data_IF_891577957701
#
_entry.id   IF_891577957701
#
_cell.length_a   1.000
_cell.length_b   1.000
_cell.length_c   1.000
_cell.angle_alpha   90.00
_cell.angle_beta   90.00
_cell.angle_gamma   90.00
#
_symmetry.space_group_name_H-M   'P 1'
#
loop_
_entity.id
_entity.type
_entity.pdbx_description
1 polymer ?
#
# COMPACT_ATOMS: atom_id res chain seq x y z
N UNK A 1 -3.20 17.94 -10.14
CA UNK A 1 -2.59 16.74 -8.82
C UNK A 1 -1.82 17.86 -8.35
N UNK A 2 -1.10 18.00 -7.23
CA UNK A 2 -0.36 18.51 -6.37
C UNK A 2 0.98 19.06 -7.21
N UNK A 3 1.40 18.26 -8.30
CA UNK A 3 2.41 18.41 -8.87
C UNK A 3 2.12 19.67 -10.42
N UNK A 4 0.84 19.48 -10.44
CA UNK A 4 0.77 20.47 -11.35
C UNK A 4 -0.07 21.88 -11.26
N UNK A 5 -0.28 21.91 -10.11
CA UNK A 5 -0.12 23.31 -9.66
C UNK A 5 0.52 23.89 -8.90
N UNK A 6 2.09 23.11 -8.89
CA UNK A 6 3.07 24.35 -8.73
C UNK A 6 4.15 24.53 -9.90
N UNK A 7 3.54 23.19 -11.07
CA UNK A 7 4.63 23.90 -12.11
C UNK A 7 3.36 24.21 -13.51
N UNK A 8 3.09 25.16 -13.66
CA UNK A 8 2.61 25.55 -14.89
C UNK A 8 3.60 25.04 -16.01
N UNK A 9 2.89 23.51 -16.38
CA UNK A 9 3.48 23.34 -17.81
C UNK A 9 2.03 22.31 -18.28
N UNK A 10 1.29 22.65 -19.58
CA UNK A 10 0.17 21.91 -20.43
C UNK A 10 0.69 20.69 -19.91
N UNK A 11 1.76 20.04 -20.44
CA UNK A 11 1.84 18.71 -20.78
C UNK A 11 1.99 17.86 -19.32
N UNK A 12 2.28 18.25 -18.03
CA UNK A 12 1.70 17.81 -16.82
C UNK A 12 0.12 17.59 -16.60
N UNK A 13 -0.26 18.56 -16.75
CA UNK A 13 -1.77 18.82 -17.25
C UNK A 13 -2.30 17.86 -17.85
N UNK A 14 -2.05 17.62 -18.90
CA UNK A 14 -2.54 16.68 -19.68
C UNK A 14 -1.93 15.34 -19.24
N UNK A 15 -1.16 14.58 -19.00
CA UNK A 15 -0.51 13.24 -18.59
C UNK A 15 -1.02 13.20 -17.66
N UNK A 16 -1.45 14.20 -16.13
CA UNK A 16 -2.30 13.89 -15.52
C UNK A 16 -3.78 13.71 -15.62
N UNK A 17 -4.37 14.26 -16.78
CA UNK A 17 -5.33 13.97 -17.30
C UNK A 17 -5.94 12.37 -18.21
N UNK A 18 -4.73 12.93 -18.82
CA UNK A 18 -5.15 10.57 -19.13
C UNK A 18 -4.85 9.69 -18.44
N UNK A 19 -3.59 10.09 -17.28
CA UNK A 19 -3.80 9.13 -16.23
C UNK A 19 -4.69 9.08 -15.53
N UNK A 20 -5.69 10.04 -14.88
CA UNK A 20 -6.77 9.50 -14.48
C UNK A 20 -8.24 8.97 -15.11
N UNK A 21 -8.15 9.73 -16.72
CA UNK A 21 -8.96 8.99 -17.80
C UNK A 21 -8.98 7.27 -17.85
N UNK A 22 -7.35 6.93 -17.59
CA UNK A 22 -7.21 5.62 -17.99
C UNK A 22 -7.64 4.67 -16.72
N UNK A 23 -7.26 5.55 -15.74
CA UNK A 23 -8.17 4.44 -14.15
C UNK A 23 -8.77 4.88 -14.10
N UNK A 24 -10.04 5.78 -14.29
CA UNK A 24 -11.12 5.54 -14.23
C UNK A 24 -11.77 4.24 -15.45
N UNK A 25 -11.00 4.50 -16.98
CA UNK A 25 -11.39 3.46 -17.98
C UNK A 25 -11.32 1.88 -17.64
N UNK A 26 -10.06 1.76 -16.60
CA UNK A 26 -9.72 0.47 -16.60
C UNK A 26 -10.30 -0.02 -14.90
N UNK A 27 -11.04 0.25 -14.15
CA UNK A 27 -11.91 0.19 -12.83
C UNK A 27 -12.80 -1.01 -13.45
N UNK A 28 -12.67 -1.84 -13.06
CA UNK A 28 -13.29 -3.27 -13.63
C UNK A 28 -15.40 -2.86 -12.49
N UNK A 29 -15.82 -3.62 -13.48
CA UNK A 29 -17.53 -3.27 -13.05
C UNK A 29 -17.46 -3.61 -11.42
N UNK A 30 -16.67 -4.49 -10.25
CA UNK A 30 -16.64 -5.11 -9.70
C UNK A 30 -16.52 -3.94 -8.65
N UNK A 31 -15.39 -2.93 -9.37
CA UNK A 31 -15.18 -1.73 -8.78
C UNK A 31 -13.54 -1.66 -8.05
N UNK A 32 -13.07 -2.81 -8.49
CA UNK A 32 -11.56 -3.03 -8.28
C UNK A 32 -10.48 -2.13 -9.59
N UNK A 33 -9.78 -2.82 -9.29
CA UNK A 33 -8.61 -2.55 -10.60
C UNK A 33 -7.90 -3.75 -10.97
N UNK A 34 -7.18 -4.66 -12.28
CA UNK A 34 -6.73 -5.25 -12.53
C UNK A 34 -4.51 -5.07 -12.18
N UNK A 35 -4.75 -6.35 -12.26
CA UNK A 35 -3.44 -6.51 -11.77
C UNK A 35 -2.64 -5.56 -13.05
N UNK A 36 -2.65 -5.67 -14.03
CA UNK A 36 -2.37 -4.86 -15.33
C UNK A 36 -3.40 -4.86 -16.72
N UNK A 37 -3.22 -3.78 -17.40
CA UNK A 37 -4.12 -3.28 -18.71
C UNK A 37 -3.02 -2.92 -19.57
N UNK A 38 -3.40 -3.35 -21.39
CA UNK A 38 -4.35 -3.91 -21.60
C UNK A 38 -4.80 -5.38 -20.55
N UNK A 39 -6.23 -5.91 -21.12
CA UNK A 39 -6.38 -7.25 -20.56
C UNK A 39 -4.99 -8.35 -21.05
N UNK A 40 -4.69 -9.13 -19.84
CA UNK A 40 -3.66 -10.44 -20.59
C UNK A 40 -4.08 -11.64 -20.20
N UNK A 41 -5.29 -11.70 -19.52
CA UNK A 41 -6.01 -13.08 -19.75
C UNK A 41 -5.31 -13.55 -17.62
N UNK A 42 -5.98 -14.53 -17.45
CA UNK A 42 -5.25 -15.01 -15.94
C UNK A 42 -5.84 -13.86 -14.54
N UNK A 43 -4.89 -14.41 -13.76
CA UNK A 43 -4.86 -13.38 -12.50
C UNK A 43 -4.42 -11.86 -12.94
N UNK A 44 -3.50 -11.49 -14.24
CA UNK A 44 -3.62 -10.17 -14.59
C UNK A 44 -4.66 -9.46 -14.51
N UNK A 45 -5.58 -10.18 -14.47
CA UNK A 45 -6.97 -9.29 -15.09
C UNK A 45 -7.94 -9.28 -13.56
N UNK A 46 -7.69 -9.63 -12.59
CA UNK A 46 -8.36 -9.91 -11.75
C UNK A 46 -8.13 -8.40 -10.64
N UNK A 47 -9.10 -8.45 -9.81
CA UNK A 47 -8.90 -7.54 -8.96
C UNK A 47 -8.19 -7.01 -7.79
N UNK A 48 -7.13 -6.51 -7.69
CA UNK A 48 -6.34 -7.34 -6.87
C UNK A 48 -4.89 -6.07 -6.18
N UNK A 49 -5.39 -6.51 -4.88
CA UNK A 49 -4.66 -5.91 -3.74
C UNK A 49 -3.29 -5.92 -3.55
N UNK A 50 -2.79 -7.46 -4.43
CA UNK A 50 -1.52 -7.41 -4.04
C UNK A 50 -1.09 -6.02 -4.38
N UNK A 51 0.26 -5.71 -3.83
CA UNK A 51 1.52 -4.83 -3.17
C UNK A 51 0.69 -3.52 -3.16
N UNK A 52 -0.39 -3.57 -2.74
CA UNK A 52 -1.23 -2.02 -2.69
C UNK A 52 -1.53 -1.43 -4.18
N UNK A 53 -1.94 -2.41 -5.15
CA UNK A 53 -2.58 -1.97 -6.20
C UNK A 53 -3.80 -1.49 -6.32
N UNK A 54 -4.80 -1.76 -5.85
CA UNK A 54 -6.17 -1.09 -5.64
C UNK A 54 -6.58 0.14 -4.61
N UNK A 55 -5.68 -0.25 -3.37
CA UNK A 55 -5.17 0.93 -2.30
C UNK A 55 -5.07 1.93 -2.54
N UNK A 56 -3.52 1.59 -4.14
CA UNK A 56 -2.65 3.25 -4.59
C UNK A 56 -3.73 3.69 -5.51
N UNK A 57 -4.35 2.63 -6.03
CA UNK A 57 -5.62 3.57 -7.14
C UNK A 57 -6.36 4.19 -6.42
N UNK A 58 -7.23 3.91 -5.44
CA UNK A 58 -7.77 4.58 -4.45
C UNK A 58 -7.16 5.89 -4.27
N UNK A 59 -6.04 5.78 -3.37
CA UNK A 59 -5.13 7.04 -3.04
C UNK A 59 -5.30 8.24 -4.19
N UNK A 60 -4.77 8.01 -5.35
CA UNK A 60 -4.81 8.78 -6.53
C UNK A 60 -5.75 9.43 -6.50
N UNK A 61 -6.96 8.75 -7.00
CA UNK A 61 -8.73 8.64 -6.89
C UNK A 61 -9.00 10.09 -5.65
N UNK A 62 -8.63 9.59 -4.37
CA UNK A 62 -9.06 10.43 -2.90
C UNK A 62 -8.14 11.89 -3.63
N UNK A 63 -7.13 11.88 -3.82
CA UNK A 63 -6.20 12.72 -4.26
C UNK A 63 -6.78 14.04 -5.39
N UNK A 64 -7.25 13.31 -6.22
CA UNK A 64 -7.93 13.91 -7.36
C UNK A 64 -9.05 14.39 -7.06
N UNK A 65 -9.99 13.70 -6.21
CA UNK A 65 -11.17 14.28 -5.40
C UNK A 65 -11.00 15.37 -3.99
N UNK A 66 -9.78 15.64 -3.91
CA UNK A 66 -9.34 16.99 -2.95
C UNK A 66 -9.23 17.93 -3.64
N UNK A 67 -8.59 17.69 -4.78
CA UNK A 67 -8.78 19.08 -5.88
C UNK A 67 -9.84 19.76 -6.69
N UNK A 68 -10.48 18.19 -7.26
CA UNK A 68 -11.66 18.42 -7.90
C UNK A 68 -13.06 17.91 -7.26
N UNK A 69 -13.59 18.43 -6.57
CA UNK A 69 -14.64 17.73 -5.70
C UNK A 69 -16.15 17.57 -6.62
N UNK A 70 -16.14 18.52 -7.91
CA UNK A 70 -17.15 18.34 -8.40
C UNK A 70 -17.17 17.19 -9.58
N UNK A 71 -15.95 16.77 -9.82
CA UNK A 71 -15.70 15.78 -10.48
C UNK A 71 -16.30 14.17 -9.96
N UNK A 72 -17.56 14.10 -11.00
CA UNK A 72 -18.28 13.19 -10.41
C UNK A 72 -17.88 11.74 -11.13
N UNK A 73 -17.22 11.78 -12.10
CA UNK A 73 -16.27 10.70 -12.47
C UNK A 73 -15.60 9.87 -11.36
N UNK A 74 -14.70 10.97 -10.95
CA UNK A 74 -13.29 10.37 -9.93
C UNK A 74 -14.55 9.92 -8.47
N UNK A 75 -15.41 10.72 -8.27
CA UNK A 75 -16.33 10.44 -6.95
C UNK A 75 -17.31 9.48 -6.81
N UNK A 76 -17.97 8.43 -8.58
CA UNK A 76 -18.20 7.24 -8.55
C UNK A 76 -17.10 6.69 -8.58
N UNK A 77 -16.35 6.97 -9.01
CA UNK A 77 -14.77 5.90 -9.04
C UNK A 77 -14.47 5.31 -7.65
N UNK A 78 -14.48 6.11 -6.52
CA UNK A 78 -14.44 5.76 -5.40
C UNK A 78 -15.13 5.31 -4.89
N UNK A 79 -16.74 5.26 -5.18
CA UNK A 79 -17.82 4.66 -4.52
C UNK A 79 -17.98 3.16 -5.03
N UNK A 80 -17.26 3.13 -6.23
CA UNK A 80 -17.28 1.58 -6.72
C UNK A 80 -16.04 1.13 -6.12
N UNK A 81 -15.21 1.35 -5.59
CA UNK A 81 -14.14 0.74 -4.87
C UNK A 81 -14.33 0.71 -3.48
N UNK A 82 -14.77 1.70 -2.69
CA UNK A 82 -15.57 1.52 -1.44
C UNK A 82 -16.75 0.01 -1.51
N UNK A 83 -17.34 0.48 -2.64
CA UNK A 83 -18.24 -0.90 -2.78
C UNK A 83 -17.52 -2.55 -2.58
N UNK A 84 -16.59 -2.59 -3.52
CA UNK A 84 -15.91 -3.65 -3.89
C UNK A 84 -15.42 -4.07 -2.61
N UNK A 85 -14.55 -3.03 -1.86
CA UNK A 85 -14.23 -3.21 -0.81
C UNK A 85 -15.15 -4.01 0.85
N UNK A 86 -16.09 -3.38 0.68
CA UNK A 86 -17.42 -4.39 1.68
C UNK A 86 -17.54 -5.39 0.96
N UNK A 87 -18.09 -5.68 -0.03
CA UNK A 87 -18.14 -7.20 -0.52
C UNK A 87 -17.58 -8.03 -0.27
N UNK A 88 -16.53 -7.58 -0.88
CA UNK A 88 -15.08 -8.89 -1.15
C UNK A 88 -14.35 -9.24 0.53
N UNK A 89 -14.90 -8.33 1.63
CA UNK A 89 -14.29 -8.92 2.28
C UNK A 89 -15.64 -10.81 2.85
N UNK A 90 -14.35 -11.09 3.25
CA UNK A 90 -14.82 -12.53 3.27
C UNK A 90 -15.80 -12.78 4.96
N UNK A 91 -16.24 -13.55 4.66
CA UNK A 91 -17.87 -14.06 6.08
C UNK A 91 -16.73 -14.54 7.23
N UNK A 92 -16.78 -13.88 8.45
CA UNK A 92 -16.85 -15.39 9.52
C UNK A 92 -16.95 -16.94 8.92
N UNK A 93 -15.35 -17.44 9.51
CA UNK A 93 -14.86 -17.38 10.88
C UNK A 93 -13.55 -16.23 9.64
N UNK A 94 -13.51 -15.55 8.97
CA UNK A 94 -12.52 -15.62 8.44
C UNK A 94 -12.69 -13.82 7.80
N UNK A 95 -12.81 -12.99 8.34
CA UNK A 95 -13.16 -11.14 8.24
C UNK A 95 -12.16 -10.13 7.78
N UNK A 96 -11.18 -11.18 7.28
CA UNK A 96 -10.53 -9.94 6.16
C UNK A 96 -10.68 -10.28 4.57
N UNK A 97 -9.31 -9.89 3.68
CA UNK A 97 -9.46 -9.35 2.48
C UNK A 97 -8.22 -10.83 1.72
N UNK A 98 -8.63 -11.09 0.36
CA UNK A 98 -7.48 -12.06 0.00
C UNK A 98 -6.29 -11.02 -1.18
N UNK A 99 -5.45 -11.29 -1.53
CA UNK A 99 -4.73 -10.87 -2.45
C UNK A 99 -5.50 -10.11 -3.93
N UNK A 100 -6.24 -11.25 -4.64
CA UNK A 100 -6.99 -11.15 -5.60
C UNK A 100 -7.93 -11.56 -5.68
N UNK A 101 -8.81 -10.70 -6.15
CA UNK A 101 -10.42 -11.48 -6.42
C UNK A 101 -10.73 -11.79 -8.26
N UNK A 102 -11.15 -12.64 -8.67
CA UNK A 102 -12.42 -12.87 -9.57
C UNK A 102 -13.21 -12.10 -9.92
N UNK A 103 -13.81 -12.06 -11.44
CA UNK A 103 -14.65 -11.81 -11.80
C UNK A 103 -16.11 -11.88 -10.49
N UNK A 104 -16.19 -12.89 -9.98
CA UNK A 104 -17.18 -13.26 -8.92
C UNK A 104 -16.85 -13.28 -7.48
N UNK A 105 -16.18 -12.29 -6.92
CA UNK A 105 -15.47 -11.73 -6.21
C UNK A 105 -14.64 -13.22 -5.39
N UNK A 106 -14.56 -14.34 -5.59
CA UNK A 106 -13.94 -15.27 -4.72
C UNK A 106 -12.43 -14.79 -5.21
N UNK A 107 -11.83 -15.53 -4.14
CA UNK A 107 -10.22 -15.37 -3.88
C UNK A 107 -10.10 -16.34 -4.91
N UNK A 108 -8.28 -15.71 -5.54
CA UNK A 108 -7.84 -16.15 -6.86
C UNK A 108 -6.54 -16.42 -6.61
N UNK A 109 -5.93 -17.57 -7.42
CA UNK A 109 -4.98 -17.87 -7.67
C UNK A 109 -3.95 -17.01 -8.31
N UNK A 110 -2.89 -16.30 -8.05
CA UNK A 110 -2.16 -15.43 -9.06
C UNK A 110 -0.82 -16.59 -9.49
N UNK A 111 0.36 -15.60 -8.75
CA UNK A 111 1.57 -17.16 -9.30
C UNK A 111 1.19 -18.58 -8.40
N UNK A 112 1.99 -19.63 -8.90
CA UNK A 112 1.97 -20.74 -8.53
C UNK A 112 2.43 -21.25 -6.92
N UNK A 113 2.43 -19.75 -6.15
CA UNK A 113 3.27 -20.04 -4.90
C UNK A 113 2.02 -19.18 -3.90
N UNK A 114 1.50 -18.81 -4.52
CA UNK A 114 -0.10 -17.76 -4.47
C UNK A 114 -1.73 -17.67 -4.39
N UNK A 115 -1.71 -18.72 -3.24
CA UNK A 115 -2.90 -19.59 -3.41
C UNK A 115 -4.01 -18.29 -3.35
N UNK A 116 -5.45 -19.08 -3.83
CA UNK A 116 -6.89 -18.46 -2.60
C UNK A 116 -6.31 -18.26 -1.48
N UNK A 117 -6.45 -17.62 -0.69
CA UNK A 117 -6.20 -17.78 0.98
C UNK A 117 -7.02 -16.11 1.79
N UNK A 118 -6.63 -15.66 2.42
CA UNK A 118 -6.70 -14.46 3.26
C UNK A 118 -5.71 -14.15 3.59
N UNK A 119 -5.31 -13.06 3.47
CA UNK A 119 -3.90 -12.32 3.56
C UNK A 119 -3.69 -11.27 5.02
N UNK A 120 -3.21 -11.63 5.93
CA UNK A 120 -3.49 -10.40 6.96
C UNK A 120 -2.78 -9.09 6.58
N UNK A 121 -1.59 -8.87 5.81
CA UNK A 121 -1.02 -7.92 5.21
C UNK A 121 -2.24 -6.78 4.98
N UNK A 122 -2.76 -7.25 3.94
CA UNK A 122 -3.92 -7.06 2.99
C UNK A 122 -4.78 -7.06 3.85
N UNK A 123 -5.37 -7.23 4.90
CA UNK A 123 -6.27 -6.69 5.64
C UNK A 123 -6.00 -5.73 6.19
N UNK A 124 -4.90 -5.41 6.68
CA UNK A 124 -4.36 -3.98 7.50
C UNK A 124 -4.40 -3.50 6.76
N UNK A 125 -4.00 -3.26 4.86
CA UNK A 125 -3.62 -1.89 4.46
C UNK A 125 -5.31 -1.68 3.84
N UNK A 126 -6.50 -2.77 4.14
CA UNK A 126 -7.55 -2.88 3.63
C UNK A 126 -8.75 -2.02 4.80
N UNK A 127 -8.00 -1.75 5.89
CA UNK A 127 -8.60 -1.55 6.94
C UNK A 127 -8.19 0.11 7.10
N UNK A 128 -7.05 0.33 6.90
CA UNK A 128 -6.69 1.90 6.42
C UNK A 128 -7.07 2.46 5.66
N UNK A 129 -7.09 2.11 3.91
CA UNK A 129 -7.78 2.32 3.14
C UNK A 129 -9.49 2.71 3.19
N UNK A 130 -10.18 1.64 3.87
CA UNK A 130 -11.69 2.08 4.57
C UNK A 130 -11.68 3.07 5.56
N UNK A 131 -10.50 3.07 6.34
CA UNK A 131 -10.09 4.86 6.92
C UNK A 131 -10.46 6.12 6.09
N UNK A 132 -9.46 5.88 5.20
CA UNK A 132 -9.60 6.50 4.17
C UNK A 132 -10.64 7.32 2.99
N UNK A 133 -11.10 6.20 2.48
CA UNK A 133 -12.07 6.45 2.19
C UNK A 133 -13.65 6.85 2.89
N UNK A 134 -13.85 6.87 4.02
CA UNK A 134 -14.56 7.39 4.99
C UNK A 134 -14.24 8.78 5.75
N UNK A 135 -13.20 9.39 5.12
CA UNK A 135 -12.77 10.43 5.43
C UNK A 135 -13.22 11.20 3.72
N UNK A 136 -13.02 10.79 2.78
CA UNK A 136 -12.84 11.19 1.70
C UNK A 136 -14.51 11.57 1.17
N UNK A 137 -15.48 10.25 1.61
CA UNK A 137 -17.07 9.97 1.06
C UNK A 137 -17.87 10.66 2.38
N UNK A 138 -17.17 10.68 3.51
CA UNK A 138 -18.00 11.23 4.73
C UNK A 138 -19.02 9.89 5.45
N UNK A 139 -18.88 8.72 4.57
CA UNK A 139 -19.62 7.60 4.73
C UNK A 139 -19.46 6.80 5.77
N UNK A 140 -19.88 6.60 7.06
CA UNK A 140 -19.36 5.93 7.95
C UNK A 140 -20.02 4.85 8.52
N UNK A 141 -20.38 3.89 7.10
CA UNK A 141 -20.73 2.50 7.11
C UNK A 141 -19.15 1.73 6.64
N UNK A 142 -18.24 2.40 6.02
CA UNK A 142 -16.90 2.27 5.97
C UNK A 142 -16.40 1.61 6.89
N UNK A 143 -16.50 1.95 8.55
CA UNK A 143 -15.91 1.53 9.64
C UNK A 143 -16.63 0.32 10.06
N UNK A 144 -18.15 -0.03 9.45
CA UNK A 144 -18.17 -1.48 10.10
C UNK A 144 -17.68 -2.54 9.80
N UNK A 145 -17.28 -2.67 8.91
CA UNK A 145 -16.06 -4.41 8.48
C UNK A 145 -14.80 -4.30 9.18
N UNK A 146 -14.59 -3.08 9.95
CA UNK A 146 -13.22 -3.13 10.54
C UNK A 146 -12.97 -3.57 11.88
N UNK A 147 -13.92 -3.61 13.25
CA UNK A 147 -14.28 -4.52 13.92
C UNK A 147 -13.47 -5.74 14.09
N UNK A 148 -14.43 -6.96 13.32
CA UNK A 148 -14.39 -7.93 12.73
C UNK A 148 -12.58 -8.36 12.16
N UNK A 149 -12.39 -7.91 11.29
CA UNK A 149 -11.25 -7.69 10.59
C UNK A 149 -9.87 -7.90 11.58
N UNK A 150 -10.27 -6.59 12.75
CA UNK A 150 -9.06 -6.32 13.71
C UNK A 150 -8.77 -7.72 14.90
N UNK A 151 -10.32 -7.88 15.13
CA UNK A 151 -10.43 -9.34 15.89
C UNK A 151 -9.72 -10.75 15.54
N UNK A 152 -10.15 -10.98 14.20
CA UNK A 152 -9.61 -11.79 13.47
C UNK A 152 -8.08 -12.15 13.17
N UNK A 153 -7.41 -10.69 12.86
CA UNK A 153 -6.12 -10.55 12.77
C UNK A 153 -5.14 -10.99 14.19
N UNK A 154 -5.92 -10.39 15.29
CA UNK A 154 -5.18 -10.64 16.59
C UNK A 154 -5.44 -12.46 16.63
N UNK A 155 -6.63 -13.07 16.65
CA UNK A 155 -6.73 -14.61 16.77
C UNK A 155 -5.84 -15.75 16.10
N UNK A 156 -5.19 -14.64 14.82
CA UNK A 156 -4.54 -15.67 14.16
C UNK A 156 -2.67 -15.42 14.30
N UNK A 157 -2.64 -14.79 14.95
CA UNK A 157 -1.22 -14.49 15.18
C UNK A 157 -0.50 -15.96 15.64
N UNK A 158 0.43 -15.92 14.91
CA UNK A 158 1.33 -17.44 15.17
C UNK A 158 2.13 -17.55 16.26
N UNK A 159 2.42 -18.70 17.27
CA UNK A 159 3.12 -18.78 17.92
C UNK A 159 4.75 -17.84 18.14
N UNK A 160 4.86 -18.08 17.13
CA UNK A 160 6.74 -16.87 17.18
C UNK A 160 6.33 -15.68 17.11
N UNK A 161 5.07 -15.35 17.11
CA UNK A 161 4.40 -13.51 17.35
C UNK A 161 4.60 -12.77 15.91
N UNK A 162 4.40 -13.81 14.54
CA UNK A 162 4.51 -13.39 13.52
C UNK A 162 3.12 -13.76 12.96
N UNK A 163 2.55 -13.26 11.51
CA UNK A 163 1.75 -13.60 10.84
C UNK A 163 2.07 -14.32 9.52
N UNK A 164 1.12 -15.44 9.35
CA UNK A 164 1.19 -15.78 7.84
C UNK A 164 1.01 -15.13 7.17
N UNK A 165 1.88 -14.67 5.46
CA UNK A 165 1.29 -13.80 4.54
C UNK A 165 -0.25 -14.70 4.11
N UNK A 166 -0.18 -16.15 3.95
CA UNK A 166 -1.95 -16.69 3.42
C UNK A 166 -2.54 -17.41 4.40
N UNK A 167 -3.58 -17.10 5.06
CA UNK A 167 -4.54 -18.25 5.63
C UNK A 167 -5.47 -18.80 5.11
N UNK A 168 -5.32 -19.92 5.32
CA UNK A 168 -6.30 -21.08 4.51
C UNK A 168 -7.66 -20.65 4.53
N UNK A 169 -8.56 -20.96 3.69
CA UNK A 169 -9.57 -20.56 3.60
C UNK A 169 -11.00 -21.60 4.13
N UNK A 170 -11.48 -20.88 5.36
CA UNK A 170 -12.06 -21.84 6.44
C UNK A 170 -11.66 -22.32 7.31
N UNK A 171 -10.12 -22.39 7.80
CA UNK A 171 -9.20 -22.91 9.00
C UNK A 171 -8.64 -21.93 9.99
N UNK A 172 -8.43 -21.02 9.64
CA UNK A 172 -7.09 -19.90 10.10
C UNK A 172 -6.00 -20.24 9.82
N UNK A 173 -5.60 -21.70 9.18
CA UNK A 173 -4.32 -22.08 9.58
C UNK A 173 -3.43 -21.08 8.38
N UNK A 174 -1.98 -21.43 9.18
CA UNK A 174 -0.97 -20.79 8.02
C UNK A 174 -1.16 -21.58 6.11
N UNK A 175 -0.90 -21.21 5.10
CA UNK A 175 -0.63 -21.79 4.51
C UNK A 175 0.66 -21.30 3.57
N UNK A 176 1.14 -22.46 2.93
CA UNK A 176 2.18 -22.37 2.75
C UNK A 176 2.34 -23.19 1.25
N UNK A 177 2.81 -22.57 0.39
CA UNK A 177 2.90 -23.02 -1.26
C UNK A 177 4.36 -23.04 -2.01
N UNK A 178 5.19 -23.81 -2.31
CA UNK A 178 6.34 -23.47 -3.28
C UNK A 178 6.00 -23.25 -4.65
N UNK A 179 7.29 -22.99 -5.66
CA UNK A 179 7.06 -23.21 -6.68
C UNK A 179 6.24 -24.97 -7.44
N UNK A 180 5.30 -24.70 -7.97
CA UNK A 180 4.78 -25.65 -8.67
C UNK A 180 3.29 -25.99 -8.35
N UNK A 181 2.89 -24.84 -7.42
CA UNK A 181 1.96 -25.41 -6.34
C UNK A 181 1.74 -26.49 -5.31
N UNK A 182 3.24 -26.69 -4.85
CA UNK A 182 3.44 -27.65 -4.12
C UNK A 182 3.18 -27.08 -2.45
N UNK A 183 2.23 -27.59 -1.96
CA UNK A 183 1.85 -27.08 -0.70
C UNK A 183 3.24 -27.69 0.30
N UNK A 184 3.17 -27.35 1.15
CA UNK A 184 4.39 -27.42 2.65
C UNK A 184 3.63 -27.06 3.94
N UNK A 185 4.38 -27.77 4.57
CA UNK A 185 3.60 -27.43 6.33
C UNK A 185 4.28 -26.31 6.56
N UNK A 186 5.54 -25.92 6.58
CA UNK A 186 6.36 -25.07 7.14
C UNK A 186 7.34 -24.52 6.41
N UNK A 187 7.11 -23.04 7.11
CA UNK A 187 8.66 -22.17 6.18
C UNK A 187 9.97 -23.01 5.86
N UNK A 188 10.20 -23.33 6.86
CA UNK A 188 11.49 -24.66 6.61
C UNK A 188 11.55 -25.65 5.72
N UNK A 189 10.55 -25.99 4.85
CA UNK A 189 10.13 -27.14 3.89
C UNK A 189 10.15 -26.58 2.43
N UNK A 190 10.16 -24.92 2.65
CA UNK A 190 10.41 -24.40 1.34
C UNK A 190 11.63 -24.36 0.81
N UNK A 191 11.90 -24.59 -0.71
CA UNK A 191 13.18 -24.40 -1.47
C UNK A 191 13.44 -22.67 -0.76
N UNK A 192 15.46 -23.16 -0.73
CA UNK A 192 15.64 -22.39 -0.76
C UNK A 192 15.56 -20.56 -1.12
N UNK A 193 15.45 -20.54 -2.53
CA UNK A 193 15.47 -19.50 -3.55
C UNK A 193 13.84 -18.82 -3.11
N UNK A 194 12.94 -19.66 -2.56
CA UNK A 194 11.50 -19.27 -2.12
C UNK A 194 11.75 -18.81 -0.30
N UNK A 195 12.33 -19.13 0.78
CA UNK A 195 12.09 -18.97 1.86
C UNK A 195 12.95 -17.51 2.07
N UNK A 196 14.00 -17.79 1.42
CA UNK A 196 14.95 -16.43 0.99
C UNK A 196 14.38 -15.26 0.41
N UNK A 197 13.42 -15.65 -0.35
CA UNK A 197 13.57 -14.56 -1.51
C UNK A 197 11.69 -14.20 -1.51
N UNK A 198 11.03 -14.73 -0.65
CA UNK A 198 9.60 -14.29 -0.16
C UNK A 198 9.59 -14.21 0.86
N UNK A 199 8.78 -13.64 1.63
CA UNK A 199 7.93 -13.53 3.00
C UNK A 199 6.56 -13.84 3.68
N UNK A 200 6.66 -15.77 3.74
CA UNK A 200 5.76 -16.17 3.94
C UNK A 200 4.91 -15.91 5.20
N UNK A 201 5.83 -15.13 6.42
CA UNK A 201 5.92 -14.94 7.57
C UNK A 201 6.46 -13.72 7.99
N UNK A 202 5.42 -12.43 8.48
CA UNK A 202 5.80 -11.19 9.02
C UNK A 202 5.42 -10.57 10.38
N UNK A 203 6.19 -9.90 10.83
CA UNK A 203 5.64 -9.35 11.84
C UNK A 203 4.75 -8.28 11.70
N UNK A 204 3.60 -7.85 12.23
CA UNK A 204 2.35 -7.39 11.81
C UNK A 204 1.89 -6.74 12.91
N UNK A 205 2.86 -6.68 14.19
CA UNK A 205 2.53 -5.35 15.25
C UNK A 205 2.78 -4.56 15.45
N UNK A 206 2.98 -3.74 15.17
CA UNK A 206 3.12 -2.00 14.62
C UNK A 206 2.24 -1.83 13.66
N UNK A 207 2.28 -2.60 12.72
CA UNK A 207 1.03 -1.64 11.56
C UNK A 207 -0.42 -2.07 12.08
N UNK A 208 -0.79 -3.55 12.43
CA UNK A 208 -2.25 -3.66 13.16
C UNK A 208 -2.12 -2.91 14.87
N UNK A 209 -1.42 -2.48 15.56
CA UNK A 209 -1.60 -1.23 16.44
C UNK A 209 -1.71 -0.12 15.88
N UNK A 210 -1.01 0.06 14.90
CA UNK A 210 -1.05 1.88 14.33
C UNK A 210 -2.53 2.14 13.42
N UNK A 211 -3.08 0.95 12.68
CA UNK A 211 -4.76 0.51 12.05
C UNK A 211 -6.07 0.76 13.34
N UNK A 212 -5.28 -0.02 14.36
CA UNK A 212 -6.30 -0.01 15.49
C UNK A 212 -6.26 0.93 16.10
N UNK A 213 -5.78 1.97 16.16
CA UNK A 213 -5.68 3.39 16.77
C UNK A 213 -5.93 4.28 16.45
N UNK A 214 -5.85 4.51 14.74
CA UNK A 214 -6.20 4.70 13.93
C UNK A 214 -8.43 4.85 13.95
N UNK A 215 -8.20 3.50 13.38
CA UNK A 215 -10.09 3.25 13.44
C UNK A 215 -10.62 3.75 15.11
N UNK A 216 -9.84 3.56 16.45
CA UNK A 216 -10.69 4.06 17.71
C UNK A 216 -10.00 5.55 17.52
N UNK A 217 -9.59 6.58 17.10
CA UNK A 217 -9.66 7.67 16.54
C UNK A 217 -10.87 8.16 15.46
N UNK A 218 -11.30 7.62 14.77
CA UNK A 218 -12.17 7.28 13.98
C UNK A 218 -13.80 7.46 14.53
N UNK A 219 -13.62 6.51 15.17
CA UNK A 219 -14.93 6.40 15.85
C UNK A 219 -14.83 7.40 17.09
N UNK A 220 -14.21 7.77 17.99
CA UNK A 220 -14.14 8.58 19.05
C UNK A 220 -14.23 10.32 18.75
N UNK A 221 -13.43 10.63 17.34
CA UNK A 221 -13.41 12.21 16.71
C UNK A 221 -14.14 12.49 15.93
N UNK A 222 -14.93 11.00 15.23
CA UNK A 222 -15.67 11.36 13.89
C UNK A 222 -14.93 11.86 12.88
N UNK A 223 -15.30 12.52 11.52
CA UNK A 223 -15.16 12.91 10.50
C UNK A 223 -14.14 13.60 10.64
N UNK A 224 -14.62 14.69 11.23
CA UNK A 224 -13.80 16.02 11.79
C UNK A 224 -12.75 15.99 11.95
N UNK A 225 -12.97 15.61 13.28
CA UNK A 225 -12.08 15.51 14.46
C UNK A 225 -11.10 14.36 13.87
N UNK A 226 -10.93 13.92 12.94
CA UNK A 226 -10.35 12.64 12.80
C UNK A 226 -9.65 13.40 11.52
N UNK A 227 -10.01 14.09 10.69
CA UNK A 227 -9.76 14.55 9.63
C UNK A 227 -8.44 16.12 10.16
N UNK A 228 -8.84 16.51 11.26
CA UNK A 228 -8.30 17.49 11.88
C UNK A 228 -6.20 17.10 12.64
N UNK A 229 -6.89 15.81 13.54
CA UNK A 229 -5.65 14.97 13.49
C UNK A 229 -4.76 14.22 12.84
N UNK A 230 -5.05 14.03 11.63
CA UNK A 230 -4.06 13.62 10.99
C UNK A 230 -3.98 15.02 10.03
N UNK A 231 -4.35 15.79 9.73
CA UNK A 231 -3.82 16.72 9.28
C UNK A 231 -4.22 18.29 9.89
N UNK A 232 -3.14 18.36 11.19
CA UNK A 232 -3.16 19.27 12.10
C UNK A 232 -2.99 20.50 11.45
N UNK A 233 -3.58 21.17 11.67
CA UNK A 233 -3.04 22.92 11.46
C UNK A 233 -1.46 23.39 12.34
N UNK A 234 -0.76 23.58 11.66
CA UNK A 234 0.86 23.63 12.30
C UNK A 234 0.74 25.31 12.76
N UNK A 235 1.03 25.28 13.90
CA UNK A 235 1.59 26.45 14.68
C UNK A 235 2.90 27.41 14.01
N UNK A 236 2.83 28.56 13.96
CA UNK A 236 4.18 29.24 13.62
C UNK A 236 5.25 28.33 14.27
N UNK A 237 5.65 28.66 15.65
CA UNK A 237 6.37 27.70 16.33
C UNK A 237 6.83 26.14 16.00
N UNK A 238 5.60 25.50 16.18
CA UNK A 238 5.86 24.20 15.19
C UNK A 238 6.18 24.01 14.22
N UNK A 239 6.19 24.95 13.01
CA UNK A 239 6.63 25.05 11.77
C UNK A 239 8.68 25.35 12.07
N UNK A 240 8.43 26.79 12.76
CA UNK A 240 10.31 26.48 13.01
C UNK A 240 10.97 25.83 13.69
N UNK A 241 10.08 25.40 14.60
CA UNK A 241 11.14 24.15 15.38
C UNK A 241 11.21 23.22 14.38
N UNK A 242 10.25 22.31 13.92
CA UNK A 242 10.24 21.26 12.87
C UNK A 242 11.36 21.53 11.84
N UNK A 243 10.75 22.70 10.91
CA UNK A 243 12.92 23.59 10.15
C UNK A 243 14.05 23.13 10.85
N UNK A 244 13.74 23.38 11.65
CA UNK A 244 15.05 23.62 13.17
C UNK A 244 15.91 22.24 12.84
N UNK A 245 14.74 21.50 13.59
CA UNK A 245 15.11 20.09 13.64
C UNK A 245 15.39 19.02 12.48
N UNK A 246 15.00 19.46 11.13
CA UNK A 246 15.15 19.01 9.79
C UNK A 246 16.20 19.39 9.40
N UNK A 247 16.87 20.86 9.38
CA UNK A 247 17.77 21.33 8.56
C UNK A 247 19.07 20.96 8.72
N UNK A 248 19.13 20.32 9.99
CA UNK A 248 20.79 19.15 9.72
C UNK A 248 20.81 18.31 8.94
N UNK A 249 19.73 18.08 8.56
CA UNK A 249 19.45 16.22 7.86
C UNK A 249 19.36 16.27 6.65
N UNK A 250 18.63 18.02 6.43
CA UNK A 250 18.75 18.53 5.07
C UNK A 250 20.05 18.75 4.18
N UNK A 251 20.93 19.44 4.98
CA UNK A 251 22.18 19.65 4.58
C UNK A 251 23.23 18.47 4.20
N UNK A 252 22.72 17.34 5.19
CA UNK A 252 23.75 16.03 4.91
C UNK A 252 22.91 15.46 4.04
N UNK A 253 21.74 15.28 3.54
CA UNK A 253 20.86 14.74 2.53
C UNK A 253 21.42 15.45 1.01
N UNK A 254 21.48 16.53 1.33
CA UNK A 254 22.36 17.37 -0.03
C UNK A 254 24.10 17.49 -0.32
N UNK A 255 24.55 17.22 1.32
CA UNK A 255 25.83 16.96 0.82
C UNK A 255 26.21 15.31 0.38
N UNK A 256 25.62 14.53 0.44
CA UNK A 256 25.51 12.97 0.22
C UNK A 256 25.80 13.00 -1.41
N UNK A 257 24.92 13.80 -1.94
CA UNK A 257 24.70 13.61 -3.05
C UNK A 257 26.01 13.62 -4.10
N UNK A 258 26.05 12.53 -5.11
CA UNK A 258 27.50 12.76 -6.39
C UNK A 258 27.23 13.49 -6.81
N UNK A 259 28.48 13.64 -7.89
CA UNK A 259 28.57 14.74 -9.01
C UNK A 259 27.06 14.62 -10.13
N UNK A 260 26.53 13.25 -9.73
CA UNK A 260 24.83 13.06 -10.38
C UNK A 260 24.17 13.99 -10.15
N UNK A 261 24.01 14.41 -8.68
CA UNK A 261 23.06 14.44 -7.68
C UNK A 261 21.88 12.90 -7.09
N UNK A 262 23.08 12.72 -7.37
CA UNK A 262 22.67 10.71 -7.12
C UNK A 262 23.08 10.06 -5.34
N UNK A 263 22.33 9.89 -4.72
CA UNK A 263 22.45 9.00 -3.38
C UNK A 263 22.66 7.52 -3.83
N UNK A 264 24.35 7.55 -3.58
CA UNK A 264 24.69 5.93 -3.85
C UNK A 264 24.73 5.57 -2.42
N UNK A 265 23.90 4.48 -2.69
CA UNK A 265 24.37 3.52 -1.28
C UNK A 265 25.97 2.44 -1.97
N UNK A 266 26.68 2.64 -0.80
CA UNK A 266 27.78 2.09 -0.82
C UNK A 266 27.63 0.61 -0.48
N UNK A 267 28.62 -0.45 -1.53
CA UNK A 267 29.13 -1.64 -1.16
C UNK A 267 27.35 -2.59 -0.76
N UNK A 268 26.43 -2.25 -1.77
CA UNK A 268 25.23 -2.65 -1.39
C UNK A 268 24.93 -4.12 -2.03
N UNK A 269 24.41 -5.01 -0.82
CA UNK A 269 24.38 -6.59 -0.97
C UNK A 269 23.17 -7.15 -1.49
N UNK A 270 23.30 -7.78 -2.93
CA UNK A 270 21.52 -7.80 -3.39
C UNK A 270 21.94 -9.36 -3.95
N UNK A 271 20.98 -9.94 -4.22
CA UNK A 271 20.89 -11.21 -4.78
C UNK A 271 21.16 -11.24 -6.15
N UNK A 272 22.31 -12.01 -6.70
CA UNK A 272 22.38 -12.14 -8.45
C UNK A 272 21.76 -12.69 -8.75
N UNK A 273 21.27 -11.75 -10.29
CA UNK A 273 20.53 -12.17 -11.38
C UNK A 273 20.87 -13.83 -11.39
N UNK A 274 19.54 -14.67 -11.81
CA UNK A 274 20.07 -16.24 -12.44
C UNK A 274 19.67 -15.85 -13.83
N UNK A 275 20.29 -16.96 -14.94
CA UNK A 275 19.70 -17.40 -16.38
C UNK A 275 18.32 -17.82 -15.94
N UNK A 276 17.59 -17.28 -17.02
CA UNK A 276 16.11 -17.57 -17.68
C UNK A 276 15.61 -19.44 -17.03
N UNK A 277 14.94 -19.71 -15.90
CA UNK A 277 14.74 -20.95 -16.03
C UNK A 277 15.64 -21.20 -14.55
N UNK A 278 16.31 -20.98 -14.17
CA UNK A 278 17.50 -21.07 -12.81
C UNK A 278 16.83 -20.54 -12.10
N UNK A 279 17.14 -21.48 -10.66
CA UNK A 279 16.38 -21.18 -9.06
C UNK A 279 18.01 -19.82 -8.75
N UNK A 280 17.70 -19.32 -7.90
CA UNK A 280 18.44 -18.17 -7.39
C UNK A 280 19.68 -19.66 -6.21
N UNK A 281 20.60 -19.67 -6.62
CA UNK A 281 21.52 -20.64 -6.03
C UNK A 281 22.44 -20.07 -4.68
N UNK A 282 22.20 -19.08 -3.73
CA UNK A 282 22.95 -17.88 -2.78
C UNK A 282 23.60 -17.25 -3.08
N UNK A 283 23.97 -17.03 -4.35
CA UNK A 283 24.88 -16.10 -4.47
C UNK A 283 24.13 -14.42 -4.66
N UNK A 284 25.16 -13.74 -3.89
CA UNK A 284 24.75 -12.52 -3.88
C UNK A 284 26.01 -11.54 -4.61
N UNK A 285 25.66 -10.43 -4.89
CA UNK A 285 26.95 -9.23 -5.63
C UNK A 285 26.59 -8.18 -4.72
N UNK A 286 27.86 -7.50 -4.62
CA UNK A 286 28.17 -6.37 -4.05
C UNK A 286 28.62 -5.18 -4.84
N UNK A 287 28.13 -3.79 -4.63
CA UNK A 287 28.67 -2.83 -5.91
C UNK A 287 28.06 -1.80 -4.92
N UNK A 288 28.19 -0.90 -5.63
CA UNK A 288 27.90 0.65 -5.42
C UNK A 288 26.09 0.77 -6.27
N UNK A 289 25.52 1.31 -5.64
CA UNK A 289 23.91 1.13 -6.43
C UNK A 289 22.90 2.58 -5.89
N UNK A 290 22.07 2.92 -6.60
CA UNK A 290 20.66 4.04 -6.25
C UNK A 290 19.95 2.63 -5.73
N UNK A 291 20.02 2.96 -4.17
CA UNK A 291 18.67 2.37 -3.65
C UNK A 291 17.37 2.92 -3.52
N UNK A 292 16.50 2.31 -3.96
CA UNK A 292 15.03 3.52 -3.89
C UNK A 292 14.50 3.47 -2.83
N UNK A 293 14.73 2.47 -1.56
CA UNK A 293 14.83 3.02 -0.05
C UNK A 293 15.13 4.40 0.78
N UNK A 294 16.75 4.37 -0.04
CA UNK A 294 17.55 5.82 0.10
C UNK A 294 16.98 7.04 -0.30
N UNK A 295 16.63 6.79 -1.63
CA UNK A 295 16.29 8.08 -2.28
C UNK A 295 14.37 8.43 -2.12
N UNK A 296 13.49 7.54 -1.94
CA UNK A 296 12.45 7.69 -1.00
C UNK A 296 12.34 7.99 -0.23
N UNK A 297 13.60 7.89 0.94
CA UNK A 297 13.65 8.39 2.65
C UNK A 297 13.90 9.92 2.59
N UNK A 298 14.82 10.18 1.67
CA UNK A 298 15.85 11.51 1.01
C UNK A 298 14.58 12.90 0.74
N UNK A 299 14.34 12.36 -0.48
CA UNK A 299 13.49 12.99 -1.09
C UNK A 299 12.18 13.12 -0.03
N UNK A 300 11.51 12.50 0.83
CA UNK A 300 10.36 12.33 2.03
C UNK A 300 11.04 13.85 2.88
N UNK A 301 12.13 13.39 3.14
CA UNK A 301 12.41 14.64 3.61
C UNK A 301 12.32 16.11 3.64
N UNK A 302 13.10 16.06 1.81
CA UNK A 302 13.34 17.22 1.52
C UNK A 302 11.84 17.96 1.00
N UNK A 303 11.20 16.87 0.80
CA UNK A 303 9.90 17.23 0.50
C UNK A 303 8.54 17.96 2.07
N UNK A 304 8.84 17.29 2.95
CA UNK A 304 8.55 17.89 4.41
C UNK A 304 9.26 19.29 4.26
N UNK A 305 10.36 19.49 4.07
CA UNK A 305 10.94 20.90 4.83
C UNK A 305 10.51 21.61 4.17
N UNK A 306 10.26 21.32 2.72
CA UNK A 306 10.02 22.70 1.50
C UNK A 306 8.25 22.63 2.04
N UNK A 307 7.47 21.59 1.89
CA UNK A 307 6.54 22.19 2.31
C UNK A 307 5.86 22.78 3.93
N UNK A 308 7.02 22.51 4.93
CA UNK A 308 7.11 23.68 6.29
C UNK A 308 7.49 25.17 5.57
N UNK A 309 8.41 25.02 4.75
CA UNK A 309 8.96 26.53 4.48
C UNK A 309 7.99 27.38 3.29
N UNK A 310 7.03 26.79 2.62
CA UNK A 310 5.68 27.70 2.01
C UNK A 310 4.71 27.66 3.06
N UNK A 311 4.96 26.70 4.36
CA UNK A 311 4.09 26.94 5.09
C UNK A 311 4.32 28.71 6.11
N UNK A 312 5.51 28.62 6.20
CA UNK A 312 6.49 29.79 6.86
C UNK A 312 6.25 30.92 6.76
N UNK A 313 6.61 30.99 4.91
CA UNK A 313 6.73 31.99 4.73
C UNK A 313 4.96 32.83 3.57
N UNK A 314 4.33 31.81 3.73
CA UNK A 314 3.11 32.15 2.55
C UNK A 314 3.19 32.10 1.68
N UNK A 315 4.13 31.50 0.63
CA UNK A 315 4.59 31.60 -0.65
C UNK A 315 4.96 30.38 -1.12
#
# INVERSE_FOLDING_TARGET
MALDQEIDDPRLAAATKRALDMMIATQLDNGGWPHEYPMRGNYHDYATFNDGGINDCIRVMIEAHRYDKDNDAVRNSLRKAARFMMISQLPPPQPGWAQQYNEFLQPAWARAFEPPAVCPMVTVRNINTLIDLYLALGDPTLLEPIPDALKWLREIRLENGKWARFVEIGTNKPLYYDRGRIRVNSVAELHPERSTGYAYETNLEQPLEACSQRYEKALSLGLDGLRKAEHPEWSKEDIANRLEALSGTVRQILEEQDASGAWITRNDRFKKEMPRGERWNGQYLEMDRISSAVFNRNAGVLCEYLELCKLQTGR
#
